data_IF_925098844121
#
_entry.id   IF_925098844121
#
_cell.length_a   1.000
_cell.length_b   1.000
_cell.length_c   1.000
_cell.angle_alpha   90.00
_cell.angle_beta   90.00
_cell.angle_gamma   90.00
#
_symmetry.space_group_name_H-M   'P 1'
#
loop_
_entity.id
_entity.type
_entity.pdbx_description
1 polymer ?
#
# COMPACT_ATOMS: atom_id res chain seq x y z
N UNK A 1 6.39 -5.23 40.86
CA UNK A 1 7.67 -5.54 40.07
C UNK A 1 7.89 -4.37 39.48
N UNK A 2 8.03 -3.46 39.35
CA UNK A 2 9.02 -1.98 38.73
C UNK A 2 9.94 -2.39 37.99
N UNK A 3 9.38 -2.31 36.19
CA UNK A 3 10.44 -1.96 35.54
C UNK A 3 10.89 -0.74 35.06
N UNK A 4 12.32 0.24 36.19
CA UNK A 4 12.79 1.22 35.61
C UNK A 4 13.83 0.94 34.35
N UNK A 5 13.38 0.99 32.99
CA UNK A 5 14.22 0.98 32.12
C UNK A 5 14.73 2.64 31.67
N UNK A 6 15.65 2.50 32.70
CA UNK A 6 16.62 3.91 32.80
C UNK A 6 16.95 4.32 31.18
N UNK A 7 16.70 5.53 30.59
CA UNK A 7 16.88 6.28 29.79
C UNK A 7 17.41 8.11 30.27
N UNK A 8 18.36 8.10 30.58
CA UNK A 8 19.16 9.40 30.96
C UNK A 8 17.79 10.42 31.57
N UNK A 9 17.51 10.20 33.29
CA UNK A 9 16.52 11.25 33.76
C UNK A 9 15.01 10.90 32.67
N UNK A 10 15.12 10.40 31.95
CA UNK A 10 13.81 10.64 31.22
C UNK A 10 12.92 9.17 31.40
N UNK A 11 11.66 9.38 31.63
CA UNK A 11 10.95 7.85 31.52
C UNK A 11 10.59 7.19 29.79
N UNK A 12 11.14 5.93 29.71
CA UNK A 12 10.75 5.64 28.62
C UNK A 12 9.43 6.56 27.80
N UNK A 13 8.39 6.55 28.11
CA UNK A 13 7.81 7.50 27.78
C UNK A 13 7.88 8.70 27.41
N UNK A 14 8.55 9.48 27.77
CA UNK A 14 9.29 11.00 27.69
C UNK A 14 9.99 10.62 26.69
N UNK A 15 10.95 9.72 26.68
CA UNK A 15 11.97 9.28 25.30
C UNK A 15 11.19 9.17 23.88
N UNK A 16 9.94 8.12 24.28
CA UNK A 16 9.57 7.95 22.91
C UNK A 16 8.58 9.20 22.24
N UNK A 17 8.13 10.23 23.11
CA UNK A 17 7.68 11.95 22.95
C UNK A 17 8.50 12.88 22.01
N UNK A 18 9.66 12.28 23.09
CA UNK A 18 11.36 13.34 22.31
C UNK A 18 11.36 12.89 21.07
N UNK A 19 11.37 11.63 20.78
CA UNK A 19 12.06 11.15 19.53
C UNK A 19 11.03 11.37 18.52
N UNK A 20 9.66 11.66 18.54
CA UNK A 20 8.54 11.98 17.84
C UNK A 20 8.73 13.67 17.33
N UNK A 21 9.30 14.41 17.91
CA UNK A 21 9.39 15.73 17.91
C UNK A 21 10.22 15.98 17.02
N UNK A 22 11.21 15.05 17.33
CA UNK A 22 12.47 15.34 15.80
C UNK A 22 12.07 14.77 14.81
N UNK A 23 11.25 13.88 14.28
CA UNK A 23 11.10 13.18 13.58
C UNK A 23 9.53 13.11 12.41
N UNK A 24 8.47 14.09 13.70
CA UNK A 24 7.57 14.24 12.91
C UNK A 24 6.82 13.67 11.25
N UNK A 25 7.57 14.29 10.65
CA UNK A 25 7.78 14.27 8.81
C UNK A 25 7.65 12.26 8.45
N UNK A 26 8.52 11.50 9.35
CA UNK A 26 9.23 10.42 8.88
C UNK A 26 7.90 9.27 9.37
N UNK A 27 7.48 8.60 8.59
CA UNK A 27 6.41 7.68 8.61
C UNK A 27 6.78 6.39 9.51
N UNK A 28 8.58 6.09 9.14
CA UNK A 28 8.74 5.07 10.05
C UNK A 28 9.08 5.28 11.25
N UNK A 29 9.17 6.86 11.76
CA UNK A 29 9.65 7.02 12.91
C UNK A 29 7.62 6.87 14.02
N UNK A 30 6.91 7.48 13.07
CA UNK A 30 5.60 7.50 13.84
C UNK A 30 5.54 6.03 14.10
N UNK A 31 5.18 5.20 12.48
CA UNK A 31 5.21 3.75 12.96
C UNK A 31 5.93 3.14 14.37
N UNK A 32 7.28 3.28 15.05
CA UNK A 32 8.24 2.58 15.83
C UNK A 32 7.59 3.56 17.19
N UNK A 33 7.03 4.79 17.15
CA UNK A 33 6.36 5.64 18.04
C UNK A 33 5.64 4.82 18.65
N UNK A 34 4.54 4.51 17.81
CA UNK A 34 3.17 3.66 17.61
C UNK A 34 3.36 2.45 18.26
N UNK A 35 3.94 1.83 17.98
CA UNK A 35 4.48 0.35 18.34
C UNK A 35 5.12 0.43 20.10
N UNK A 36 5.84 1.34 20.04
CA UNK A 36 6.34 1.53 21.48
C UNK A 36 5.42 2.03 22.67
N UNK A 37 4.60 3.12 22.30
CA UNK A 37 3.13 3.50 22.39
C UNK A 37 2.27 2.42 23.17
N UNK A 38 2.38 1.70 21.95
CA UNK A 38 1.38 0.63 22.58
C UNK A 38 1.67 -0.46 23.19
N UNK A 39 2.98 -0.98 23.33
CA UNK A 39 3.72 -1.73 24.22
C UNK A 39 3.72 -1.14 25.76
N UNK A 40 3.72 -0.54 25.67
CA UNK A 40 4.09 0.73 27.37
C UNK A 40 2.76 0.76 27.46
N UNK A 41 1.27 1.01 26.89
CA UNK A 41 -0.04 1.10 27.28
C UNK A 41 -0.84 0.40 26.19
N UNK A 42 -0.54 -0.26 26.18
CA UNK A 42 -2.40 -1.20 25.48
C UNK A 42 -3.47 -0.28 25.35
N UNK A 43 -3.73 0.70 26.67
CA UNK A 43 -5.29 1.10 26.18
C UNK A 43 -4.98 2.22 25.34
N UNK A 44 -3.89 2.63 24.85
CA UNK A 44 -3.39 3.98 23.88
C UNK A 44 -3.81 3.06 22.90
N UNK A 45 -4.06 2.42 22.32
CA UNK A 45 -4.11 1.72 20.57
C UNK A 45 -4.71 2.79 20.13
N UNK A 46 -5.59 3.32 20.22
CA UNK A 46 -6.44 4.35 19.28
C UNK A 46 -5.41 5.78 18.99
N UNK A 47 -4.64 6.02 20.19
CA UNK A 47 -3.91 7.34 20.01
C UNK A 47 -2.71 7.08 19.16
N UNK A 48 -2.10 5.26 19.15
CA UNK A 48 -0.82 4.93 18.44
C UNK A 48 -1.37 4.95 16.49
N UNK A 49 -2.45 3.87 16.26
CA UNK A 49 -3.21 4.45 15.34
C UNK A 49 -3.74 5.63 15.00
N UNK A 50 -4.16 6.50 15.31
CA UNK A 50 -3.97 8.31 14.92
C UNK A 50 -2.69 8.52 14.84
N UNK A 51 -1.59 8.24 15.60
CA UNK A 51 -0.58 8.60 15.17
C UNK A 51 -0.11 8.46 13.68
N UNK A 52 -0.32 7.48 13.30
CA UNK A 52 0.52 6.66 12.36
C UNK A 52 -0.89 7.16 11.19
N UNK A 53 -1.79 7.28 11.33
CA UNK A 53 -2.79 7.55 10.03
C UNK A 53 -2.84 9.09 9.77
N UNK A 54 -2.57 9.99 11.13
CA UNK A 54 -1.77 11.62 10.61
C UNK A 54 -1.14 11.77 9.76
N UNK A 55 0.04 10.51 9.61
CA UNK A 55 1.29 10.88 9.14
C UNK A 55 0.54 11.45 7.03
N UNK A 56 1.13 12.17 6.49
CA UNK A 56 1.14 13.13 5.46
C UNK A 56 2.39 12.60 4.40
N UNK A 57 1.98 11.95 3.44
CA UNK A 57 3.05 11.87 2.34
C UNK A 57 3.36 12.81 1.27
N UNK A 58 4.63 13.66 1.72
CA UNK A 58 5.36 14.35 0.99
C UNK A 58 5.42 14.14 -0.32
N UNK A 59 5.27 15.58 -1.62
CA UNK A 59 6.09 15.11 -2.69
C UNK A 59 7.73 15.95 -2.20
N UNK A 60 8.88 15.66 -2.44
CA UNK A 60 10.35 15.88 -2.03
C UNK A 60 10.23 15.95 -4.16
N UNK A 61 10.89 17.21 -3.95
CA UNK A 61 11.49 17.78 -5.78
C UNK A 61 12.44 16.92 -5.54
N UNK A 62 13.00 16.05 -6.69
CA UNK A 62 14.32 15.29 -7.09
C UNK A 62 14.35 15.76 -8.57
N UNK A 63 15.77 16.46 -8.81
CA UNK A 63 16.52 16.68 -9.90
C UNK A 63 16.48 15.68 -10.96
N UNK A 64 15.85 15.81 -11.72
CA UNK A 64 16.27 14.37 -13.10
C UNK A 64 14.77 14.11 -13.74
N UNK A 65 14.97 13.28 -14.63
CA UNK A 65 13.41 12.85 -15.30
C UNK A 65 12.75 12.32 -14.51
N UNK A 66 12.81 11.52 -13.51
CA UNK A 66 11.83 10.84 -13.19
C UNK A 66 10.74 11.84 -12.50
N UNK A 67 10.60 12.45 -11.98
CA UNK A 67 9.63 13.73 -11.59
C UNK A 67 9.30 13.80 -10.42
N UNK A 68 8.90 14.21 -9.75
CA UNK A 68 8.26 14.53 -7.85
C UNK A 68 7.95 13.20 -7.62
N UNK A 69 9.15 12.56 -6.74
CA UNK A 69 9.19 11.47 -5.72
C UNK A 69 8.19 11.56 -4.49
N UNK A 70 7.33 10.71 -4.17
CA UNK A 70 6.58 10.83 -2.61
C UNK A 70 7.70 10.33 -1.72
N UNK A 71 7.82 10.73 -0.67
CA UNK A 71 8.69 10.61 0.65
C UNK A 71 8.43 9.05 0.93
N UNK A 72 6.84 8.44 1.31
CA UNK A 72 7.25 7.43 1.33
C UNK A 72 7.47 6.23 0.68
N UNK A 73 8.27 5.01 1.14
CA UNK A 73 8.25 3.98 0.16
C UNK A 73 7.43 3.06 0.45
N UNK A 74 7.29 2.41 -0.81
CA UNK A 74 6.17 1.06 -0.71
C UNK A 74 6.35 -0.09 0.43
N UNK A 75 7.49 -0.39 0.99
CA UNK A 75 8.25 -1.00 1.90
C UNK A 75 7.75 -0.46 2.85
N UNK A 76 7.91 0.57 3.49
CA UNK A 76 7.30 1.18 4.47
C UNK A 76 6.25 1.46 4.86
N UNK A 77 5.26 1.63 3.46
CA UNK A 77 3.96 1.32 3.83
C UNK A 77 3.47 0.10 3.99
N UNK A 78 3.82 -1.11 3.66
CA UNK A 78 3.55 -2.65 3.99
C UNK A 78 4.46 -2.45 5.23
N UNK A 79 5.26 -2.56 5.75
CA UNK A 79 4.98 -2.20 7.06
C UNK A 79 4.44 -1.69 8.20
N UNK A 80 3.91 -0.86 7.96
CA UNK A 80 2.96 0.17 8.43
C UNK A 80 1.43 -0.71 8.65
N UNK A 81 1.10 -1.24 6.75
CA UNK A 81 0.20 -2.24 7.21
C UNK A 81 -0.25 -3.44 8.01
N UNK A 82 1.46 -4.09 8.16
CA UNK A 82 1.73 -4.60 9.05
C UNK A 82 1.52 -4.90 10.30
N UNK A 83 1.85 -3.71 10.76
CA UNK A 83 2.22 -3.10 12.21
C UNK A 83 0.65 -2.76 12.62
N UNK A 84 -0.25 -2.31 11.93
CA UNK A 84 -1.75 -2.01 11.91
C UNK A 84 -2.58 -3.50 12.07
N UNK A 85 -1.85 -4.24 10.99
CA UNK A 85 -2.93 -5.37 11.51
C UNK A 85 -2.84 -6.72 12.56
N UNK A 86 -1.14 -6.33 12.91
CA UNK A 86 -1.03 -7.61 13.32
C UNK A 86 -0.50 -7.45 15.25
N UNK A 87 0.15 -6.11 15.10
CA UNK A 87 0.85 -5.67 16.52
C UNK A 87 0.00 -4.88 17.28
N UNK A 88 -0.86 -3.83 16.22
CA UNK A 88 -2.03 -3.15 16.82
C UNK A 88 -3.31 -3.94 16.65
N UNK A 89 -3.30 -5.24 15.80
CA UNK A 89 -4.54 -5.83 16.07
C UNK A 89 -6.03 -5.27 15.60
N UNK A 90 -5.59 -3.85 14.82
CA UNK A 90 -6.82 -3.16 14.24
C UNK A 90 -6.90 -3.04 12.80
N UNK A 91 -7.90 -3.87 12.37
CA UNK A 91 -8.41 -4.68 11.03
C UNK A 91 -8.92 -3.59 10.47
N UNK A 92 -9.74 -2.60 10.76
CA UNK A 92 -10.34 -1.75 10.34
C UNK A 92 -8.93 -0.38 9.96
N UNK A 93 -8.40 0.30 10.70
CA UNK A 93 -6.97 1.03 10.41
C UNK A 93 -6.01 0.47 9.60
N UNK A 94 -6.10 -1.08 9.26
CA UNK A 94 -5.10 -1.58 8.61
C UNK A 94 -5.85 -1.93 7.21
N UNK A 95 -7.13 -1.65 6.90
CA UNK A 95 -7.97 -1.72 5.30
C UNK A 95 -7.99 -0.08 5.43
N UNK A 96 -8.33 0.84 5.95
CA UNK A 96 -8.07 2.53 5.87
C UNK A 96 -6.55 2.42 4.81
N UNK A 97 -5.55 2.19 5.69
CA UNK A 97 -4.58 2.60 5.53
C UNK A 97 -3.84 1.52 3.89
N UNK A 98 -4.21 0.57 3.79
CA UNK A 98 -4.53 -0.17 2.52
C UNK A 98 -4.90 0.67 1.14
N UNK A 99 -5.86 1.24 1.69
CA UNK A 99 -6.51 2.00 0.39
C UNK A 99 -6.24 3.34 0.10
N UNK A 100 -5.49 4.04 0.96
CA UNK A 100 -4.72 4.97 0.97
C UNK A 100 -3.18 4.64 0.33
N UNK A 101 -2.69 3.71 0.76
CA UNK A 101 -1.42 3.18 -0.42
C UNK A 101 -1.45 2.95 -1.23
N UNK A 102 -2.73 2.32 -1.93
CA UNK A 102 -3.04 1.53 -3.26
C UNK A 102 -3.28 3.53 -4.14
N UNK A 103 -3.73 4.31 -3.46
CA UNK A 103 -3.96 5.63 -4.33
C UNK A 103 -1.95 5.83 -4.49
N UNK A 104 -1.42 5.44 -3.86
CA UNK A 104 -0.29 6.30 -3.93
C UNK A 104 1.04 4.88 -4.52
N UNK A 105 0.60 3.69 -4.93
CA UNK A 105 1.19 3.05 -5.50
C UNK A 105 -0.10 1.97 -6.19
N UNK A 106 -0.28 2.88 -7.56
CA UNK A 106 -1.57 1.89 -8.39
C UNK A 106 -0.65 0.62 -9.12
N UNK A 107 0.24 0.38 -8.82
CA UNK A 107 0.46 -0.58 -9.92
C UNK A 107 1.23 -2.33 -8.30
N UNK A 108 0.96 -1.77 -7.00
CA UNK A 108 1.49 -2.54 -6.26
C UNK A 108 0.18 -3.82 -6.22
N UNK A 109 0.73 -5.11 -6.13
CA UNK A 109 -0.12 -5.85 -5.86
C UNK A 109 -0.32 -6.31 -5.06
N UNK A 110 0.34 -5.93 -3.39
CA UNK A 110 -0.50 -5.95 -1.66
C UNK A 110 -1.00 -5.31 -1.74
N UNK A 111 -0.74 -3.80 -2.23
CA UNK A 111 -2.34 -3.40 -1.87
C UNK A 111 -3.56 -3.08 -3.03
N UNK A 112 -3.50 -3.98 -3.90
CA UNK A 112 -3.95 -4.14 -4.68
C UNK A 112 -4.64 -3.05 -5.73
N UNK A 113 -3.54 -1.85 -5.74
CA UNK A 113 -3.45 -0.84 -6.63
C UNK A 113 -4.68 -1.06 -8.28
N UNK A 114 -5.17 0.01 -8.37
CA UNK A 114 -5.87 0.23 -9.45
C UNK A 114 -5.14 -0.15 -10.92
N UNK A 115 -4.28 -0.18 -11.14
CA UNK A 115 -2.96 -0.97 -12.80
C UNK A 115 -2.56 -1.77 -11.93
N UNK A 116 -2.69 -2.72 -10.51
CA UNK A 116 -2.03 -3.76 -10.56
C UNK A 116 -2.78 -5.25 -11.29
N UNK A 117 -2.27 -6.27 -11.57
CA UNK A 117 -3.28 -7.30 -11.92
C UNK A 117 -3.90 -8.31 -11.04
N UNK A 118 -3.13 -7.67 -9.50
CA UNK A 118 -4.28 -7.91 -8.39
C UNK A 118 -5.25 -7.66 -8.20
N UNK A 119 -5.97 -6.54 -9.06
CA UNK A 119 -7.13 -5.14 -8.87
C UNK A 119 -8.15 -6.31 -9.60
N UNK A 120 -9.01 -6.43 -8.62
CA UNK A 120 -10.19 -7.29 -9.27
C UNK A 120 -11.12 -6.31 -10.50
N UNK A 121 -10.96 -5.36 -10.67
CA UNK A 121 -11.04 -4.71 -11.90
C UNK A 121 -9.63 -4.49 -13.37
N UNK A 122 -8.68 -5.64 -12.74
CA UNK A 122 -7.28 -5.42 -14.01
C UNK A 122 -7.93 -5.83 -15.03
N UNK A 123 -7.61 -5.51 -15.81
CA UNK A 123 -8.04 -5.82 -17.73
C UNK A 123 -8.07 -7.36 -17.89
N UNK A 124 -6.79 -8.04 -17.41
CA UNK A 124 -6.44 -9.63 -17.09
C UNK A 124 -7.90 -10.37 -16.50
N UNK A 125 -8.12 -9.44 -14.98
CA UNK A 125 -9.01 -10.27 -14.47
C UNK A 125 -10.43 -10.33 -15.07
N UNK A 126 -10.83 -9.02 -15.84
CA UNK A 126 -11.51 -8.66 -17.09
C UNK A 126 -12.15 -9.65 -18.11
N UNK A 127 -11.01 -9.97 -18.85
CA UNK A 127 -10.33 -11.04 -19.80
C UNK A 127 -10.95 -12.29 -19.20
N UNK A 128 -10.85 -12.45 -18.11
CA UNK A 128 -10.95 -14.16 -17.40
C UNK A 128 -12.38 -14.36 -17.08
N UNK A 129 -13.22 -12.98 -16.16
CA UNK A 129 -14.48 -13.10 -15.99
C UNK A 129 -15.23 -13.63 -17.25
N UNK A 130 -14.92 -12.48 -18.64
CA UNK A 130 -15.93 -12.48 -20.09
C UNK A 130 -15.78 -14.08 -20.59
N UNK A 131 -14.18 -15.18 -20.40
CA UNK A 131 -13.79 -16.24 -20.82
C UNK A 131 -15.18 -17.51 -20.08
N UNK A 132 -14.77 -17.36 -18.46
CA UNK A 132 -15.80 -18.26 -17.31
C UNK A 132 -17.05 -17.65 -17.97
N UNK A 133 -17.87 -17.05 -18.21
CA UNK A 133 -19.25 -16.93 -18.95
C UNK A 133 -19.79 -17.05 -19.97
N UNK A 134 -18.72 -17.27 -20.80
CA UNK A 134 -18.93 -18.10 -22.65
C UNK A 134 -19.01 -19.29 -22.29
N UNK A 135 -18.97 -20.73 -21.50
CA UNK A 135 -19.20 -21.50 -21.38
C UNK A 135 -19.98 -22.50 -21.27
N UNK A 136 -21.12 -21.42 -20.86
CA UNK A 136 -22.68 -22.36 -21.00
C UNK A 136 -23.83 -21.55 -21.34
N UNK A 137 -24.11 -21.73 -22.54
CA UNK A 137 -25.55 -22.32 -23.36
C UNK A 137 -25.51 -22.85 -24.53
N UNK A 138 -25.39 -23.61 -24.41
CA UNK A 138 -25.54 -24.67 -26.55
C UNK A 138 -27.34 -24.03 -26.47
N UNK A 139 -27.76 -23.05 -27.72
CA UNK A 139 -28.76 -23.04 -28.23
C UNK A 139 -28.49 -22.26 -29.69
N UNK A 140 -28.68 -22.84 -30.78
CA UNK A 140 -28.75 -22.49 -32.23
C UNK A 140 -29.50 -21.10 -32.01
N UNK A 141 -29.03 -19.86 -33.82
CA UNK A 141 -29.41 -19.56 -34.39
C UNK A 141 -29.39 -18.04 -34.49
N UNK A 142 -28.73 -17.47 -35.61
CA UNK A 142 -28.90 -16.79 -36.54
C UNK A 142 -28.65 -15.48 -35.93
N UNK A 143 -27.64 -14.45 -36.93
CA UNK A 143 -27.40 -13.43 -37.87
C UNK A 143 -26.70 -12.15 -37.43
N UNK A 144 -25.67 -11.74 -38.23
CA UNK A 144 -24.98 -10.72 -38.15
C UNK A 144 -24.01 -10.11 -36.90
N UNK A 145 -22.74 -10.05 -37.17
CA UNK A 145 -22.24 -8.36 -37.28
C UNK A 145 -20.68 -8.94 -37.18
N UNK A 146 -20.42 -8.49 -38.26
CA UNK A 146 -18.45 -7.77 -38.21
C UNK A 146 -17.22 -9.01 -37.77
N UNK A 147 -17.26 -9.31 -39.03
CA UNK A 147 -15.73 -10.50 -39.09
C UNK A 147 -14.40 -9.29 -38.43
N UNK A 148 -14.07 -9.64 -37.65
CA UNK A 148 -12.74 -9.04 -36.82
C UNK A 148 -11.61 -10.11 -37.52
N UNK A 149 -10.98 -9.82 -38.68
CA UNK A 149 -9.83 -10.38 -38.99
C UNK A 149 -8.89 -10.90 -37.92
N UNK A 150 -8.14 -11.22 -37.70
CA UNK A 150 -7.24 -12.28 -36.66
C UNK A 150 -5.84 -11.30 -37.90
N UNK A 151 -5.15 -10.78 -37.44
CA UNK A 151 -3.96 -10.89 -37.64
C UNK A 151 -2.88 -9.48 -37.16
N UNK A 152 -2.43 -10.32 -35.69
CA UNK A 152 -1.79 -9.95 -34.79
C UNK A 152 0.20 -10.54 -35.65
N UNK A 153 0.45 -9.98 -36.51
CA UNK A 153 1.77 -10.54 -36.87
C UNK A 153 2.96 -9.38 -35.97
N UNK A 154 3.34 -10.69 -35.26
CA UNK A 154 4.77 -10.52 -34.52
C UNK A 154 6.07 -10.07 -34.68
N UNK A 155 5.71 -8.70 -35.71
CA UNK A 155 7.40 -8.18 -36.09
C UNK A 155 7.34 -6.96 -35.86
N UNK A 156 8.27 -6.44 -35.00
CA UNK A 156 8.90 -5.13 -34.09
C UNK A 156 9.52 -5.45 -33.20
N UNK A 157 10.42 -5.98 -32.81
CA UNK A 157 11.33 -6.30 -32.28
C UNK A 157 12.54 -6.58 -32.80
N UNK A 158 13.02 -6.31 -34.21
CA UNK A 158 14.00 -6.06 -34.92
C UNK A 158 14.98 -4.69 -34.95
N UNK A 159 14.83 -3.73 -34.03
CA UNK A 159 15.39 -2.52 -34.18
C UNK A 159 16.16 -2.26 -32.58
N UNK A 160 16.53 -2.95 -31.59
CA UNK A 160 16.88 -2.84 -30.41
C UNK A 160 18.47 -2.86 -30.85
N UNK A 161 19.38 -2.38 -31.30
CA UNK A 161 20.76 -2.40 -30.84
C UNK A 161 21.30 -1.30 -29.41
N UNK A 162 21.78 -2.25 -28.81
CA UNK A 162 22.14 -1.69 -27.43
C UNK A 162 23.65 -0.83 -27.78
#
# INVERSE_FOLDING_TARGET
MQCMCQLHEKSLFEANNSFLENHKDSLMHRAAFAEILHILDSNRKSEAVKFIEESTNKIVPRNGALGPIREWKLKDCIAVHKLLGTVLADQDAALRWKVRCAEYYPYSTYFEGSHSSASPNSAFNQLRKNSENESSNHSVVSQNVGSIKSNGKLEAFKDLTI
#
